data_IF_233410298737
#
_entry.id   IF_233410298737
#
_cell.length_a   1.000
_cell.length_b   1.000
_cell.length_c   1.000
_cell.angle_alpha   90.00
_cell.angle_beta   90.00
_cell.angle_gamma   90.00
#
_symmetry.space_group_name_H-M   'P 1'
#
loop_
_entity.id
_entity.type
_entity.pdbx_description
1 polymer ?
#
# COMPACT_ATOMS: atom_id res chain seq x y z
N UNK A 1 18.88 -15.91 7.01
CA UNK A 1 18.53 -15.52 6.75
C UNK A 1 16.87 -15.52 5.76
N UNK A 2 16.19 -14.55 5.95
CA UNK A 2 14.87 -14.55 5.35
C UNK A 2 14.91 -15.12 3.87
N UNK A 3 15.29 -14.43 2.79
CA UNK A 3 16.07 -15.19 1.47
C UNK A 3 16.44 -15.88 1.32
N UNK A 4 17.50 -16.60 1.97
CA UNK A 4 17.99 -18.10 1.95
C UNK A 4 19.50 -17.90 1.27
N UNK A 5 19.44 -16.79 0.21
CA UNK A 5 20.54 -16.15 -0.15
C UNK A 5 21.15 -15.07 -0.51
N UNK A 6 22.13 -15.09 -0.65
CA UNK A 6 22.81 -13.42 -0.73
C UNK A 6 22.50 -12.67 -1.92
N UNK A 7 22.08 -11.66 -1.84
CA UNK A 7 21.37 -10.76 -3.12
C UNK A 7 21.79 -9.02 -2.57
N UNK A 8 23.25 -8.89 -3.10
CA UNK A 8 23.51 -7.13 -3.13
C UNK A 8 22.47 -6.39 -2.94
N UNK A 9 21.65 -6.33 -4.42
CA UNK A 9 20.62 -5.31 -4.72
C UNK A 9 19.65 -5.59 -3.65
N UNK A 10 19.21 -6.19 -3.08
CA UNK A 10 18.08 -7.05 -2.12
C UNK A 10 18.48 -6.08 -0.80
N UNK A 11 19.93 -6.61 -0.61
CA UNK A 11 20.27 -6.11 0.74
C UNK A 11 20.56 -3.89 0.97
N UNK A 12 20.81 -3.77 -0.15
CA UNK A 12 20.91 -2.28 -0.54
C UNK A 12 19.38 -1.45 -0.60
N UNK A 13 18.16 -2.77 -0.92
CA UNK A 13 17.14 -2.35 -0.45
C UNK A 13 16.55 -2.14 0.86
N UNK A 14 16.73 -3.29 1.54
CA UNK A 14 16.51 -3.11 3.11
C UNK A 14 17.47 -2.57 3.43
N UNK A 15 18.65 -1.59 3.39
CA UNK A 15 18.93 -0.81 3.93
C UNK A 15 18.30 0.62 3.39
N UNK A 16 17.55 0.83 2.49
CA UNK A 16 16.95 2.09 2.39
C UNK A 16 15.82 2.24 2.63
N UNK A 17 15.40 0.83 3.11
CA UNK A 17 13.96 0.40 4.14
C UNK A 17 14.13 0.98 5.11
N UNK A 18 15.40 0.61 5.68
CA UNK A 18 15.75 0.38 7.23
C UNK A 18 15.82 2.63 7.27
N UNK A 19 15.82 3.24 6.60
CA UNK A 19 15.94 4.59 6.69
C UNK A 19 14.48 5.15 6.09
N UNK A 20 13.65 4.74 5.24
CA UNK A 20 12.85 5.59 5.48
C UNK A 20 11.24 4.82 6.16
N UNK A 21 10.77 3.97 5.50
CA UNK A 21 9.65 3.32 6.08
C UNK A 21 9.83 3.47 7.48
N UNK A 22 10.46 2.29 7.82
CA UNK A 22 11.05 1.81 9.25
C UNK A 22 11.71 2.74 9.97
N UNK A 23 11.93 4.63 9.78
CA UNK A 23 12.56 4.91 10.11
C UNK A 23 11.26 6.60 10.09
N UNK A 24 10.76 6.62 9.90
CA UNK A 24 9.55 7.56 9.66
C UNK A 24 9.49 8.37 11.10
N UNK A 25 9.74 9.36 10.61
CA UNK A 25 9.13 10.78 11.84
C UNK A 25 7.55 10.77 12.41
N UNK A 26 6.75 10.44 11.65
CA UNK A 26 5.58 10.14 11.88
C UNK A 26 5.06 9.10 12.82
N UNK A 27 4.87 9.65 13.73
CA UNK A 27 3.45 8.72 14.63
C UNK A 27 2.60 7.86 14.14
N UNK A 28 2.94 6.49 14.45
CA UNK A 28 1.46 5.82 13.45
C UNK A 28 2.19 5.50 12.41
N UNK A 29 1.14 4.12 11.89
CA UNK A 29 1.32 3.55 10.44
C UNK A 29 0.76 4.77 9.81
N UNK A 30 1.12 5.09 8.38
CA UNK A 30 0.49 6.27 7.41
C UNK A 30 -0.70 5.61 6.97
N UNK A 31 -1.65 5.99 6.67
CA UNK A 31 -2.74 6.13 6.33
C UNK A 31 -2.96 6.01 4.72
N UNK A 32 -3.87 4.69 4.48
CA UNK A 32 -4.25 4.73 2.56
C UNK A 32 -5.01 5.90 2.32
N UNK A 33 -4.91 6.30 1.19
CA UNK A 33 -5.84 6.84 0.86
C UNK A 33 -6.69 6.13 0.45
N UNK A 34 -6.33 5.34 -0.45
CA UNK A 34 -7.33 4.52 -0.34
C UNK A 34 -8.54 3.76 0.58
N UNK A 35 -8.21 3.59 1.41
CA UNK A 35 -8.96 3.35 2.52
C UNK A 35 -9.60 4.32 3.40
N UNK A 36 -9.83 5.61 2.84
CA UNK A 36 -10.54 6.76 3.38
C UNK A 36 -11.40 6.98 3.10
N UNK A 37 -12.74 7.58 3.57
CA UNK A 37 -13.90 7.82 3.04
C UNK A 37 -13.41 8.62 2.28
N UNK A 38 -14.36 8.70 0.60
CA UNK A 38 -14.61 10.00 -0.01
C UNK A 38 -15.00 11.59 0.13
N UNK A 39 -13.74 12.75 -0.09
CA UNK A 39 -14.36 13.44 0.12
C UNK A 39 -13.14 14.96 -0.27
N UNK A 40 -13.91 15.78 -0.48
CA UNK A 40 -12.49 16.78 -0.36
C UNK A 40 -11.81 17.73 0.62
N UNK A 41 -12.74 17.38 1.78
CA UNK A 41 -11.93 17.88 2.98
C UNK A 41 -10.61 16.21 3.58
N UNK A 42 -10.78 15.40 2.82
CA UNK A 42 -10.01 14.20 3.62
C UNK A 42 -8.90 14.51 4.16
N UNK A 43 -7.84 15.60 3.16
CA UNK A 43 -6.83 15.39 3.33
C UNK A 43 -6.32 16.71 4.85
N UNK A 44 -7.27 17.12 5.08
CA UNK A 44 -7.52 18.53 6.32
C UNK A 44 -8.12 17.40 7.56
N UNK A 45 -8.69 15.98 6.95
CA UNK A 45 -9.49 15.51 8.50
C UNK A 45 -8.82 14.67 9.25
N UNK A 46 -8.59 14.77 10.40
CA UNK A 46 -8.13 13.84 11.51
C UNK A 46 -8.86 13.02 11.50
N UNK A 47 -8.31 11.78 10.60
CA UNK A 47 -9.37 10.62 10.20
C UNK A 47 -9.31 9.39 11.56
N UNK A 48 -9.90 8.22 11.76
CA UNK A 48 -10.32 7.43 12.41
C UNK A 48 -9.15 7.19 13.37
N UNK A 49 -7.90 6.86 12.55
CA UNK A 49 -6.88 6.39 13.29
C UNK A 49 -5.29 7.45 13.84
N UNK A 50 -5.29 7.85 15.13
CA UNK A 50 -4.31 8.82 15.27
C UNK A 50 -3.19 9.15 13.75
N UNK A 51 -2.71 7.92 13.01
CA UNK A 51 -1.95 8.38 12.09
C UNK A 51 -2.49 9.67 11.21
N UNK A 52 -1.39 10.59 10.50
CA UNK A 52 -1.67 11.26 9.33
C UNK A 52 -1.36 10.90 7.83
N UNK A 53 -2.47 11.68 7.21
CA UNK A 53 -2.48 11.61 5.81
C UNK A 53 -0.82 12.23 5.42
N UNK A 54 0.14 12.29 5.31
CA UNK A 54 1.50 12.64 5.33
C UNK A 54 2.08 12.11 4.86
N UNK A 55 2.96 13.47 3.50
CA UNK A 55 4.15 12.91 2.69
C UNK A 55 5.26 13.24 3.65
N UNK A 56 5.01 13.53 4.91
CA UNK A 56 6.28 14.22 6.15
C UNK A 56 7.18 13.03 6.43
N UNK A 57 6.85 11.65 5.93
CA UNK A 57 7.52 10.77 7.18
C UNK A 57 8.80 10.16 6.71
N UNK A 58 8.78 10.27 5.05
CA UNK A 58 10.68 9.50 5.07
C UNK A 58 10.61 10.31 3.76
N UNK A 59 11.89 10.19 3.29
CA UNK A 59 11.97 10.28 1.49
C UNK A 59 11.40 9.18 0.52
N UNK A 60 10.15 9.31 -0.18
CA UNK A 60 9.24 8.92 -1.34
C UNK A 60 10.70 8.19 -2.09
N UNK A 61 11.31 9.23 -2.35
CA UNK A 61 12.09 8.78 -3.75
C UNK A 61 13.05 7.27 -2.87
N UNK A 62 13.62 7.82 -2.54
CA UNK A 62 14.40 6.52 -1.51
C UNK A 62 13.54 5.13 -1.77
N UNK A 63 12.28 5.38 -1.09
CA UNK A 63 11.06 4.24 -0.93
C UNK A 63 11.10 3.86 -2.32
N UNK A 64 11.06 4.70 -3.72
CA UNK A 64 11.08 3.81 -4.78
C UNK A 64 12.19 3.48 -5.50
N UNK A 65 13.60 3.82 -4.63
CA UNK A 65 14.66 3.43 -5.11
C UNK A 65 14.83 2.13 -4.14
N UNK A 66 14.30 1.71 -3.38
CA UNK A 66 14.34 0.83 -2.31
C UNK A 66 13.35 -0.35 -3.07
N UNK A 67 12.20 -0.14 -3.44
CA UNK A 67 11.19 -0.95 -4.90
C UNK A 67 12.11 -1.66 -6.09
N UNK A 68 12.67 -0.60 -6.48
CA UNK A 68 13.06 -0.59 -7.72
C UNK A 68 14.52 -1.83 -7.39
N UNK A 69 15.28 -1.46 -6.52
CA UNK A 69 16.19 -2.73 -5.91
C UNK A 69 15.55 -4.00 -5.75
N UNK A 70 14.19 -4.26 -5.63
CA UNK A 70 13.83 -5.54 -5.13
C UNK A 70 13.34 -5.90 -5.98
N UNK A 71 12.53 -5.14 -7.18
CA UNK A 71 12.51 -5.44 -8.58
C UNK A 71 13.36 -6.04 -9.25
N UNK A 72 14.39 -5.40 -9.26
CA UNK A 72 15.38 -6.02 -9.96
C UNK A 72 15.85 -7.41 -10.24
N UNK A 73 15.49 -7.81 -8.57
CA UNK A 73 15.67 -9.06 -8.11
C UNK A 73 14.92 -10.22 -8.41
N UNK A 74 13.94 -9.91 -8.92
CA UNK A 74 12.87 -11.00 -9.53
C UNK A 74 13.28 -12.00 -9.61
N UNK A 75 14.27 -12.19 -10.92
CA UNK A 75 14.48 -13.41 -11.59
C UNK A 75 15.11 -14.20 -10.97
N UNK A 76 15.82 -13.66 -10.11
CA UNK A 76 16.53 -14.59 -8.99
C UNK A 76 15.83 -15.06 -7.41
N UNK A 77 14.96 -14.33 -7.22
CA UNK A 77 14.55 -14.66 -5.92
C UNK A 77 13.33 -14.76 -5.76
N UNK A 78 12.42 -14.46 -6.74
CA UNK A 78 10.99 -14.62 -6.74
C UNK A 78 10.21 -15.93 -6.89
N UNK A 79 11.21 -16.99 -7.14
CA UNK A 79 10.32 -18.42 -6.38
C UNK A 79 11.08 -18.54 -4.99
N UNK A 80 11.47 -17.71 -4.07
CA UNK A 80 11.46 -17.49 -3.05
C UNK A 80 9.89 -16.71 -2.37
N UNK A 81 9.07 -17.38 -1.66
CA UNK A 81 7.86 -16.99 -0.92
C UNK A 81 7.88 -15.56 -0.18
N UNK A 82 8.72 -15.46 0.72
CA UNK A 82 9.23 -14.66 1.84
C UNK A 82 9.66 -13.24 0.75
N UNK A 83 10.26 -13.31 -0.14
CA UNK A 83 10.65 -12.32 -1.41
C UNK A 83 9.78 -11.68 -2.03
N UNK A 84 8.67 -12.56 -2.53
CA UNK A 84 7.31 -12.28 -3.08
C UNK A 84 6.46 -11.52 -2.55
N UNK A 85 6.67 -12.22 -0.50
CA UNK A 85 5.50 -11.26 0.18
C UNK A 85 6.27 -9.85 0.25
N UNK A 86 7.66 -9.65 0.55
CA UNK A 86 8.16 -8.10 1.11
C UNK A 86 8.16 -7.27 -0.58
N UNK A 87 8.13 -8.29 -2.06
CA UNK A 87 8.12 -7.29 -2.57
C UNK A 87 6.90 -6.66 -2.86
N UNK A 88 5.48 -7.68 -2.79
CA UNK A 88 4.62 -6.99 -2.57
C UNK A 88 4.20 -6.14 -1.52
N UNK A 89 4.69 -6.07 -0.42
CA UNK A 89 4.21 -4.99 0.48
C UNK A 89 4.79 -3.62 0.30
N UNK A 90 6.06 -3.71 0.06
CA UNK A 90 6.93 -2.68 -0.35
C UNK A 90 6.07 -1.94 -1.37
N UNK A 91 6.07 -2.78 -2.60
CA UNK A 91 4.73 -2.28 -4.11
C UNK A 91 3.67 -1.50 -3.39
N UNK A 92 2.94 -2.49 -2.25
CA UNK A 92 1.66 -1.74 -1.78
C UNK A 92 2.10 0.02 -1.74
N UNK A 93 3.19 -0.06 -0.72
CA UNK A 93 3.10 0.96 0.21
C UNK A 93 3.58 1.99 -0.93
N UNK A 94 4.22 1.88 -1.92
CA UNK A 94 4.43 3.00 -3.34
C UNK A 94 3.26 3.24 -3.81
N UNK A 95 2.59 2.21 -3.72
CA UNK A 95 1.62 2.69 -4.56
C UNK A 95 0.59 3.38 -3.85
N UNK A 96 0.36 3.24 -2.43
CA UNK A 96 -0.39 3.57 -1.38
C UNK A 96 -0.04 5.43 -1.33
N UNK A 97 1.80 5.58 -1.62
CA UNK A 97 2.55 6.67 -1.52
C UNK A 97 1.86 7.74 -2.96
N UNK A 98 1.93 7.03 -3.74
CA UNK A 98 1.47 7.69 -5.25
C UNK A 98 -0.09 7.69 -5.47
N UNK A 99 -0.92 6.86 -4.85
CA UNK A 99 -2.49 7.73 -4.71
C UNK A 99 -2.55 8.77 -4.17
N UNK A 100 -2.05 9.33 -3.05
CA UNK A 100 -2.17 9.81 -2.56
C UNK A 100 -1.34 11.82 -3.16
N UNK A 101 -0.76 11.59 -4.37
CA UNK A 101 -0.36 12.51 -4.70
C UNK A 101 -1.58 12.58 -6.24
N UNK A 102 -1.92 11.72 -6.30
CA UNK A 102 -2.83 11.23 -7.22
C UNK A 102 -4.00 11.99 -6.95
N UNK A 103 -5.02 11.50 -5.87
CA UNK A 103 -5.70 12.17 -5.15
C UNK A 103 -6.06 14.03 -5.27
N UNK A 104 -4.61 13.96 -4.39
CA UNK A 104 -4.16 16.11 -4.77
C UNK A 104 -4.54 16.48 -5.73
N UNK A 105 -3.87 15.79 -7.14
CA UNK A 105 -4.27 16.06 -8.38
C UNK A 105 -5.59 16.14 -8.83
N UNK A 106 -6.16 15.32 -8.31
CA UNK A 106 -7.86 14.84 -8.80
C UNK A 106 -8.56 16.16 -7.95
N UNK A 107 -8.36 16.46 -6.76
CA UNK A 107 -9.17 17.46 -6.13
C UNK A 107 -8.66 18.88 -6.44
N UNK A 108 -7.69 19.43 -7.16
CA UNK A 108 -6.98 20.32 -7.45
C UNK A 108 -7.63 20.71 -8.82
N UNK A 109 -8.23 19.81 -9.32
CA UNK A 109 -8.64 19.78 -10.74
C UNK A 109 -10.49 20.13 -10.19
N UNK A 110 -10.67 19.54 -9.41
CA UNK A 110 -11.81 20.03 -8.56
C UNK A 110 -12.12 21.32 -8.37
N UNK A 111 -11.12 21.79 -7.20
CA UNK A 111 -11.60 23.02 -7.06
C UNK A 111 -11.35 24.29 -7.96
N UNK A 112 -10.79 23.79 -9.19
CA UNK A 112 -10.63 24.67 -9.87
C UNK A 112 -11.77 24.61 -10.97
N UNK A 113 -12.52 24.05 -10.76
CA UNK A 113 -13.90 23.55 -11.82
C UNK A 113 -13.08 23.07 -13.73
N UNK A 114 -11.95 22.47 -13.45
CA UNK A 114 -11.52 21.95 -14.34
C UNK A 114 -11.57 20.41 -14.76
N UNK A 115 -13.26 20.27 -15.45
CA UNK A 115 -13.76 19.33 -15.58
C UNK A 115 -13.18 17.90 -16.12
N UNK A 116 -12.83 18.37 -17.44
CA UNK A 116 -12.11 17.04 -18.20
C UNK A 116 -10.68 16.56 -17.12
N UNK A 117 -10.07 17.49 -17.04
CA UNK A 117 -9.00 17.60 -15.75
C UNK A 117 -9.14 16.03 -15.10
N UNK A 118 -10.21 17.01 -13.85
CA UNK A 118 -11.07 16.30 -13.12
C UNK A 118 -11.10 14.36 -13.57
N UNK A 119 -11.89 14.46 -14.43
CA UNK A 119 -12.25 13.11 -15.37
C UNK A 119 -11.02 12.13 -15.25
N UNK A 120 -9.73 13.08 -15.96
CA UNK A 120 -8.89 11.99 -16.31
C UNK A 120 -8.16 11.44 -15.15
N UNK A 121 -7.80 12.77 -13.56
CA UNK A 121 -7.11 12.27 -13.02
C UNK A 121 -7.97 10.94 -12.23
N UNK A 122 -9.41 11.54 -12.03
CA UNK A 122 -9.89 10.28 -11.52
C UNK A 122 -9.93 8.92 -11.68
N UNK A 123 -10.07 8.96 -12.86
CA UNK A 123 -9.41 7.44 -13.95
C UNK A 123 -8.49 6.80 -13.49
N UNK A 124 -7.57 7.63 -13.28
CA UNK A 124 -5.82 7.20 -12.70
C UNK A 124 -6.04 6.96 -11.66
N UNK A 125 -6.22 7.33 -10.73
CA UNK A 125 -6.79 6.93 -8.91
C UNK A 125 -7.45 5.55 -9.02
N UNK A 126 -9.01 5.70 -9.46
CA UNK A 126 -9.70 4.26 -9.57
C UNK A 126 -8.78 2.91 -10.45
N UNK A 127 -8.07 3.57 -11.33
CA UNK A 127 -6.90 2.15 -11.83
C UNK A 127 -5.69 1.80 -11.21
N UNK A 128 -5.46 3.04 -10.48
CA UNK A 128 -4.74 2.71 -9.06
C UNK A 128 -5.33 1.75 -7.77
N UNK A 129 -6.59 1.92 -7.51
CA UNK A 129 -7.36 0.95 -6.68
C UNK A 129 -7.47 -0.38 -7.42
N UNK A 130 -7.51 -0.45 -8.69
CA UNK A 130 -7.33 -1.65 -9.12
C UNK A 130 -6.11 -2.50 -9.27
N UNK A 131 -5.30 -2.08 -9.57
CA UNK A 131 -4.06 -2.06 -9.46
C UNK A 131 -3.65 -3.01 -8.26
N UNK A 132 -3.83 -1.87 -6.91
CA UNK A 132 -3.50 -2.23 -5.85
C UNK A 132 -4.16 -3.80 -5.20
N UNK A 133 -5.76 -3.79 -5.65
CA UNK A 133 -6.51 -5.21 -5.52
C UNK A 133 -6.11 -6.56 -6.33
N UNK A 134 -5.50 -6.06 -7.47
CA UNK A 134 -4.98 -7.07 -8.86
C UNK A 134 -3.31 -7.17 -7.26
N UNK A 135 -2.37 -6.55 -7.10
CA UNK A 135 -1.04 -6.92 -6.70
C UNK A 135 -1.94 -7.73 -5.12
N UNK A 136 -2.21 -7.07 -4.19
CA UNK A 136 -2.95 -7.74 -3.16
C UNK A 136 -2.85 -9.24 -3.20
N UNK A 137 -4.47 -9.48 -4.51
CA UNK A 137 -4.26 -11.27 -4.85
C UNK A 137 -3.44 -11.54 -4.98
N UNK A 138 -2.91 -11.66 -5.14
CA UNK A 138 -0.48 -12.34 -5.53
C UNK A 138 -0.30 -13.25 -4.00
N UNK A 139 -1.12 -12.80 -3.11
CA UNK A 139 -0.72 -13.01 -1.36
C UNK A 139 -1.61 -13.09 -0.61
N UNK A 140 -1.54 -14.71 -0.07
CA UNK A 140 -2.49 -14.77 0.68
C UNK A 140 -3.01 -14.50 1.86
N UNK A 141 -1.81 -13.90 2.44
CA UNK A 141 -2.06 -12.99 3.57
C UNK A 141 -2.65 -11.78 3.51
N UNK A 142 -3.16 -11.43 2.07
CA UNK A 142 -3.68 -10.06 1.76
C UNK A 142 -5.38 -10.38 1.60
N UNK A 143 -5.74 -11.83 1.41
CA UNK A 143 -6.86 -12.01 0.96
C UNK A 143 -8.01 -11.91 1.99
N UNK A 144 -8.96 -11.27 1.70
CA UNK A 144 -10.57 -10.69 2.89
C UNK A 144 -10.83 -12.71 2.88
N UNK A 145 -10.94 -13.13 2.04
CA UNK A 145 -11.82 -14.32 2.14
C UNK A 145 -10.91 -15.44 3.04
N UNK A 146 -9.23 -15.50 3.19
CA UNK A 146 -8.67 -16.17 3.80
C UNK A 146 -8.60 -15.66 5.47
N UNK A 147 -9.17 -14.27 5.52
CA UNK A 147 -9.94 -14.08 7.00
C UNK A 147 -11.33 -14.46 7.81
N UNK A 148 -12.08 -14.28 6.22
CA UNK A 148 -13.66 -14.64 6.37
C UNK A 148 -13.49 -16.30 7.04
N UNK A 149 -13.22 -16.93 6.00
CA UNK A 149 -13.33 -18.60 6.36
C UNK A 149 -12.37 -18.89 7.67
N UNK A 150 -10.96 -18.64 8.02
CA UNK A 150 -11.08 -18.72 9.22
C UNK A 150 -12.03 -18.13 10.53
N UNK A 151 -12.58 -16.60 10.30
CA UNK A 151 -13.81 -16.75 11.01
C UNK A 151 -14.79 -17.48 11.50
N UNK A 152 -15.03 -17.99 10.28
CA UNK A 152 -16.05 -18.82 9.67
C UNK A 152 -15.74 -20.28 10.65
N UNK A 153 -14.57 -20.56 10.53
CA UNK A 153 -14.25 -21.91 10.88
C UNK A 153 -14.06 -22.31 13.11
N UNK A 154 -14.06 -20.71 13.10
CA UNK A 154 -14.83 -20.91 14.67
C UNK A 154 -16.32 -20.97 15.09
N UNK A 155 -16.68 -20.74 14.43
CA UNK A 155 -18.58 -21.11 14.86
C UNK A 155 -18.85 -22.78 14.58
N UNK A 156 -19.67 -22.98 15.57
CA UNK A 156 -20.43 -24.18 15.71
C UNK A 156 -21.49 -24.70 15.09
N UNK A 157 -22.07 -23.61 14.46
CA UNK A 157 -23.40 -23.88 13.92
C UNK A 157 -23.83 -22.55 13.22
N UNK A 158 -24.40 -22.82 11.99
CA UNK A 158 -24.80 -21.86 11.07
C UNK A 158 -25.09 -20.22 11.68
N UNK A 159 -25.82 -19.75 12.83
CA UNK A 159 -25.93 -19.12 13.32
C UNK A 159 -24.62 -18.12 13.99
N UNK A 160 -23.91 -19.03 14.37
CA UNK A 160 -22.52 -18.69 14.81
C UNK A 160 -20.80 -17.89 14.02
N UNK A 161 -21.19 -18.76 12.84
CA UNK A 161 -20.49 -19.06 11.75
C UNK A 161 -20.98 -17.32 10.98
N UNK A 162 -22.45 -16.66 11.01
CA UNK A 162 -22.99 -15.99 10.19
C UNK A 162 -22.53 -14.64 11.20
N UNK A 163 -22.49 -14.64 12.32
CA UNK A 163 -22.13 -13.57 13.80
C UNK A 163 -20.53 -13.30 13.23
N UNK A 164 -19.86 -14.38 12.74
CA UNK A 164 -18.29 -14.05 12.75
C UNK A 164 -17.79 -13.53 11.61
#
# INVERSE_FOLDING_TARGET
QRYGTDNAPAQAAWVLLKDTVYNSKVAGRPRSIFCEAPGAGVLKSPGYNHGKLSFNGYDHGNLVLAWRKLLSTADHLGKISTYRFDLTDVTRQVLDDLGLWQYQRMTAALRTAHREEFARQSRLFLNMILDQDKLLGTQSGFLLGQWLAAAESLGNNAGEKALL
#
